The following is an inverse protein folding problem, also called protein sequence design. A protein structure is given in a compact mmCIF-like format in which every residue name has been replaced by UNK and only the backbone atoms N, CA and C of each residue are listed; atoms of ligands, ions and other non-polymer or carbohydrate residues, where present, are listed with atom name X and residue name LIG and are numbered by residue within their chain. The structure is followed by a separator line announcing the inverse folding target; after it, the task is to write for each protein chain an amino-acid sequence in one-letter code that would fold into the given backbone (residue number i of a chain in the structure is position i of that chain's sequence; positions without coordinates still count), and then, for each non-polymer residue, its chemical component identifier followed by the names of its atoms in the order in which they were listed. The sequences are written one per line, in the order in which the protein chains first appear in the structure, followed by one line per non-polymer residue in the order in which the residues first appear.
data_IF_235955293580
#
_entry.id   IF_235955293580
#
_cell.length_a   1.000
_cell.length_b   1.000
_cell.length_c   1.000
_cell.angle_alpha   90.00
_cell.angle_beta   90.00
_cell.angle_gamma   90.00
#
_symmetry.space_group_name_H-M   'P 1'
#
loop_
_entity.id
_entity.type
_entity.pdbx_description
1 polymer ?
#
# COMPACT_ATOMS: atom_id res chain seq x y z
N UNK A 1 0.15 9.37 2.22
CA UNK A 1 0.31 10.95 2.34
C UNK A 1 0.46 11.37 3.67
N UNK A 2 1.09 12.69 4.57
CA UNK A 2 1.19 13.46 5.42
C UNK A 2 0.19 14.64 5.34
N UNK A 3 -0.33 14.94 6.14
CA UNK A 3 -0.88 16.50 6.77
C UNK A 3 0.09 17.33 6.90
N UNK A 4 -0.44 18.67 7.00
CA UNK A 4 0.04 19.50 6.94
C UNK A 4 1.67 19.72 8.05
N UNK A 5 1.33 19.47 9.11
CA UNK A 5 2.25 18.84 10.16
C UNK A 5 3.05 17.56 10.44
N UNK A 6 3.10 16.48 8.46
CA UNK A 6 3.68 15.64 8.92
C UNK A 6 3.27 14.00 9.47
N UNK A 7 2.06 14.40 9.75
CA UNK A 7 1.40 13.42 10.01
C UNK A 7 0.61 12.39 8.91
N UNK A 8 1.32 11.12 9.63
CA UNK A 8 0.74 10.23 7.98
C UNK A 8 -0.85 10.41 8.25
N UNK A 9 -1.69 10.23 6.85
CA UNK A 9 -3.07 10.20 6.54
C UNK A 9 -3.43 9.54 6.93
N UNK A 10 -4.73 9.26 7.58
CA UNK A 10 -5.34 8.02 8.06
C UNK A 10 -6.82 8.43 7.16
N UNK A 11 -6.69 6.93 6.16
CA UNK A 11 -7.55 6.65 5.39
C UNK A 11 -8.13 5.43 5.63
N UNK A 12 -10.04 5.35 5.09
CA UNK A 12 -10.14 4.13 4.57
C UNK A 12 -10.66 3.66 3.64
N UNK A 13 -10.48 2.40 3.46
CA UNK A 13 -10.73 1.69 1.90
C UNK A 13 -10.15 0.45 2.11
N UNK A 14 -10.83 -0.07 0.95
CA UNK A 14 -10.61 -1.54 0.30
C UNK A 14 -9.29 -1.45 -0.71
N UNK A 15 -8.87 -2.66 -0.47
CA UNK A 15 -7.58 -3.07 -1.12
C UNK A 15 -7.63 -4.69 -1.65
N UNK A 16 -7.39 -5.14 -2.13
CA UNK A 16 -7.57 -6.55 -2.93
C UNK A 16 -6.14 -6.69 -3.77
N UNK A 17 -6.02 -7.75 -3.76
CA UNK A 17 -5.18 -8.20 -4.54
C UNK A 17 -5.39 -9.91 -5.04
N UNK A 18 -5.88 -9.99 -6.48
CA UNK A 18 -6.56 -11.13 -6.54
C UNK A 18 -7.76 -11.36 -5.88
N UNK A 19 -7.44 -12.55 -5.04
CA UNK A 19 -8.75 -13.18 -4.16
C UNK A 19 -8.09 -12.37 -3.17
N UNK A 20 -7.06 -11.95 -2.59
CA UNK A 20 -6.69 -11.84 -1.38
C UNK A 20 -7.24 -10.47 -0.87
N UNK A 21 -8.33 -9.92 0.10
CA UNK A 21 -8.70 -9.00 1.12
C UNK A 21 -7.55 -8.77 1.93
N UNK A 22 -6.76 -7.64 1.84
CA UNK A 22 -5.67 -6.73 2.83
C UNK A 22 -6.39 -5.77 3.69
N UNK A 23 -7.41 -4.79 3.17
CA UNK A 23 -8.65 -3.95 3.81
C UNK A 23 -9.60 -4.22 3.52
N UNK A 24 -10.66 -4.57 3.90
CA UNK A 24 -12.26 -4.47 4.11
C UNK A 24 -12.90 -2.89 4.03
N UNK A 25 -12.18 -1.99 4.52
CA UNK A 25 -12.49 -0.43 4.67
C UNK A 25 -12.33 -0.29 5.99
N UNK A 26 -12.96 -1.69 7.10
CA UNK A 26 -13.40 -1.41 8.27
C UNK A 26 -12.16 -0.88 9.08
N UNK A 27 -10.89 -0.90 8.73
CA UNK A 27 -9.68 -0.38 9.66
C UNK A 27 -9.17 0.71 9.09
N UNK A 28 -8.77 2.08 9.51
CA UNK A 28 -7.77 3.06 8.98
C UNK A 28 -6.76 2.44 9.00
N UNK A 29 -6.31 3.14 7.27
CA UNK A 29 -4.95 2.76 6.98
C UNK A 29 -3.94 3.91 6.82
N UNK A 30 -2.55 3.95 6.99
CA UNK A 30 -1.61 5.15 7.08
C UNK A 30 -0.83 4.89 5.62
N UNK A 31 -0.98 3.73 4.93
CA UNK A 31 -0.12 3.21 3.58
C UNK A 31 -1.03 2.41 2.83
N UNK A 32 -0.60 2.59 1.84
CA UNK A 32 -0.56 1.11 0.11
C UNK A 32 0.27 1.40 -0.20
N UNK A 33 1.28 0.21 -0.88
CA UNK A 33 2.16 0.52 -1.56
C UNK A 33 1.66 -1.01 -2.78
N UNK A 34 1.90 -0.89 -3.97
CA UNK A 34 1.88 -1.50 -4.76
C UNK A 34 3.21 -1.49 -5.80
N UNK A 35 3.95 -2.64 -5.79
CA UNK A 35 5.15 -2.50 -6.69
C UNK A 35 5.40 -3.87 -7.50
N UNK A 36 5.87 -3.21 -8.76
CA UNK A 36 6.28 -4.52 -9.93
C UNK A 36 7.65 -4.67 -9.68
N UNK A 37 8.28 -3.76 -8.91
CA UNK A 37 9.92 -3.87 -8.95
C UNK A 37 9.75 -3.19 -7.39
N UNK A 38 12.05 -3.55 -7.40
CA UNK A 38 12.18 -3.25 -5.80
C UNK A 38 12.61 -1.72 -6.44
N UNK A 39 12.96 -0.93 -4.43
CA UNK A 39 13.29 0.65 -4.71
C UNK A 39 12.37 1.23 -4.45
N UNK A 40 10.85 1.11 -4.11
CA UNK A 40 9.82 2.04 -3.01
C UNK A 40 9.40 1.08 -2.29
N UNK A 41 8.60 2.01 -1.56
CA UNK A 41 7.62 1.83 -0.43
C UNK A 41 8.79 1.86 0.76
N UNK A 42 9.19 2.20 1.88
CA UNK A 42 9.38 2.69 2.86
C UNK A 42 8.31 3.68 4.18
N UNK A 43 7.34 3.14 4.69
CA UNK A 43 6.87 4.12 5.82
C UNK A 43 7.98 3.93 6.98
N UNK A 44 8.54 5.62 7.34
CA UNK A 44 9.55 6.13 8.58
C UNK A 44 10.57 4.06 7.85
N UNK A 45 10.54 3.64 9.40
CA UNK A 45 11.59 2.72 9.64
C UNK A 45 10.87 0.90 9.15
N UNK A 46 9.73 1.22 8.70
CA UNK A 46 8.86 0.31 8.41
C UNK A 46 9.30 -0.26 6.66
N UNK A 47 9.32 -1.30 6.42
CA UNK A 47 9.81 -1.65 4.97
C UNK A 47 8.48 -2.22 4.59
N UNK A 48 7.61 -1.56 3.36
CA UNK A 48 5.99 -2.22 3.19
C UNK A 48 6.22 -3.21 2.37
N UNK A 49 7.32 -3.09 1.48
CA UNK A 49 7.45 -4.43 0.26
C UNK A 49 8.36 -5.24 0.76
N UNK A 50 8.65 -6.58 0.26
CA UNK A 50 9.29 -7.71 0.82
C UNK A 50 10.60 -8.23 -0.17
N UNK A 51 10.07 -8.03 -1.32
CA UNK A 51 10.55 -8.55 -2.63
C UNK A 51 9.91 -8.78 -3.58
N UNK A 52 9.41 -7.50 -4.45
CA UNK A 52 8.98 -7.47 -5.67
C UNK A 52 9.56 -7.93 -6.63
N UNK A 53 9.09 -8.52 -7.83
CA UNK A 53 10.21 -8.72 -8.84
C UNK A 53 9.78 -9.03 -10.34
N UNK A 54 10.33 -7.90 -11.45
CA UNK A 54 9.61 -7.11 -12.59
C UNK A 54 9.32 -8.59 -13.25
N UNK A 55 9.76 -9.81 -12.71
CA UNK A 55 10.18 -11.12 -14.05
C UNK A 55 9.36 -12.41 -13.48
N UNK A 56 8.40 -12.43 -12.71
CA UNK A 56 7.54 -13.00 -12.25
C UNK A 56 5.58 -12.78 -12.73
N UNK A 57 5.42 -11.89 -13.51
CA UNK A 57 4.53 -11.34 -13.38
C UNK A 57 3.10 -11.07 -12.72
N UNK A 58 4.07 -10.92 -11.31
CA UNK A 58 2.95 -10.37 -10.55
C UNK A 58 3.41 -8.66 -9.85
N UNK A 59 2.25 -8.30 -8.67
CA UNK A 59 2.43 -7.42 -8.20
C UNK A 59 2.94 -7.84 -6.17
N UNK A 60 3.30 -7.01 -5.96
CA UNK A 60 3.29 -7.08 -4.31
C UNK A 60 2.57 -5.99 -3.88
N UNK A 61 1.78 -6.23 -2.79
CA UNK A 61 0.95 -5.46 -2.24
C UNK A 61 1.00 -4.80 -0.77
N UNK A 62 1.07 -4.22 -0.21
CA UNK A 62 1.42 -4.09 0.86
C UNK A 62 0.11 -2.45 1.79
N UNK A 63 -0.42 -3.15 2.63
CA UNK A 63 -0.82 -1.95 3.57
C UNK A 63 -0.62 -2.15 4.72
N UNK A 64 -0.08 -0.80 5.26
CA UNK A 64 0.49 -0.95 7.04
C UNK A 64 -1.21 -0.19 7.74
N UNK A 65 -1.11 -0.99 8.64
CA UNK A 65 -2.43 -0.63 9.87
C UNK A 65 -1.83 -0.26 10.87
N UNK A 66 -2.18 0.78 11.39
CA UNK A 66 -2.33 1.63 12.70
C UNK A 66 -2.91 0.63 14.11
N UNK A 67 -2.48 -0.08 14.73
CA UNK A 67 -2.51 -1.13 15.79
C UNK A 67 -1.97 -0.39 17.31
N UNK A 68 -3.13 0.13 18.04
CA UNK A 68 -2.90 0.93 19.56
C UNK A 68 -2.95 -0.85 20.69
N UNK A 69 -1.61 -0.61 21.13
CA UNK A 69 -1.42 -1.63 22.09
C UNK A 69 -1.54 -0.89 23.55
N UNK A 70 -1.93 -1.63 24.17
CA UNK A 70 -1.75 -0.63 26.04
C UNK A 70 -0.97 -1.63 26.67
N UNK A 71 0.45 -0.79 27.14
CA UNK A 71 1.29 -0.89 27.77
C UNK A 71 1.08 -2.25 29.18
N UNK A 72 1.88 -2.80 29.85
CA UNK A 72 1.84 -3.23 31.13
C UNK A 72 1.69 -1.59 32.08
N UNK A 73 2.21 -0.85 31.79
CA UNK A 73 2.24 0.08 32.63
C UNK A 73 1.45 1.35 32.41
N UNK A 74 -0.10 0.89 31.61
CA UNK A 74 -1.19 1.84 31.16
C UNK A 74 -0.49 2.57 29.44
N UNK A 75 0.19 3.15 29.47
CA UNK A 75 0.65 4.13 28.53
C UNK A 75 0.35 2.97 27.35
N UNK A 76 -1.10 3.82 25.88
CA UNK A 76 -0.83 3.47 24.50
C UNK A 76 0.80 3.62 24.01
N UNK A 77 0.83 2.51 23.06
CA UNK A 77 1.71 2.65 22.17
C UNK A 77 1.25 2.02 20.99
N UNK A 78 1.39 2.50 20.10
CA UNK A 78 0.88 2.37 18.19
C UNK A 78 2.28 1.54 17.82
N UNK A 79 1.66 0.66 17.16
CA UNK A 79 2.68 -0.10 16.23
C UNK A 79 1.88 -0.15 14.61
N UNK A 80 2.72 -0.49 13.75
CA UNK A 80 2.43 -0.70 12.81
C UNK A 80 2.14 -2.31 12.04
N UNK A 81 1.38 -2.66 12.22
CA UNK A 81 0.49 -4.29 11.34
C UNK A 81 0.82 -3.60 9.54
N UNK A 82 2.19 -4.55 9.14
CA UNK A 82 1.88 -4.99 7.52
C UNK A 82 1.10 -6.00 7.28
N UNK A 83 0.18 -5.91 6.39
CA UNK A 83 -0.12 -6.94 5.63
C UNK A 83 -0.16 -6.99 4.12
N UNK A 84 0.10 -8.29 3.71
CA UNK A 84 0.94 -8.35 2.14
C UNK A 84 0.06 -9.67 1.56
N UNK A 85 0.36 -9.66 0.16
CA UNK A 85 -0.32 -10.12 -0.83
C UNK A 85 0.37 -9.97 -2.48
N UNK A 86 0.84 -10.81 -2.57
CA UNK A 86 1.04 -10.95 -3.86
C UNK A 86 0.34 -11.47 -5.26
N UNK A 87 0.23 -10.97 -5.94
CA UNK A 87 -1.55 -11.58 -7.24
C UNK A 87 -0.94 -10.90 -8.79
N UNK A 88 -1.60 -11.17 -9.76
CA UNK A 88 -1.63 -10.20 -11.14
C UNK A 88 -2.40 -8.74 -11.43
N UNK A 89 -3.19 -8.76 -10.61
CA UNK A 89 -4.15 -7.52 -10.44
C UNK A 89 -4.42 -6.92 -9.03
N UNK A 90 -4.62 -5.98 -9.01
CA UNK A 90 -4.31 -4.96 -7.89
C UNK A 90 -5.82 -4.27 -7.79
N UNK A 91 -6.77 -3.90 -6.28
CA UNK A 91 -7.39 -2.66 -6.51
C UNK A 91 -7.36 -1.77 -5.15
N UNK A 92 -7.61 -0.61 -5.53
CA UNK A 92 -7.84 -0.21 -4.44
C UNK A 92 -9.09 0.75 -4.62
N UNK A 93 -9.96 1.12 -3.28
CA UNK A 93 -11.18 1.69 -3.27
C UNK A 93 -10.92 2.36 -2.05
N UNK A 94 -10.71 4.14 -2.20
CA UNK A 94 -10.84 4.51 -1.04
C UNK A 94 -12.99 4.76 -0.45
N UNK A 95 -12.81 4.76 0.47
CA UNK A 95 -14.15 5.20 1.11
C UNK A 95 -14.70 6.31 1.69
N UNK A 96 -13.34 6.96 2.52
CA UNK A 96 -13.35 8.53 2.68
C UNK A 96 -13.67 9.35 1.32
N UNK A 97 -14.36 10.55 1.96
CA UNK A 97 -15.18 11.68 1.32
C UNK A 97 -13.51 12.11 0.67
N UNK A 98 -12.91 12.41 1.41
CA UNK A 98 -11.59 13.13 1.18
C UNK A 98 -10.62 12.14 -0.15
N UNK A 99 -9.83 13.10 -1.16
CA UNK A 99 -9.29 12.80 -2.11
C UNK A 99 -8.35 11.69 -1.67
N UNK A 100 -8.01 10.70 -1.79
CA UNK A 100 -6.73 9.69 -1.36
C UNK A 100 -5.40 10.25 -2.38
N UNK A 101 -4.54 11.32 -1.87
CA UNK A 101 -3.44 11.34 -2.79
C UNK A 101 -2.29 10.23 -2.66
N UNK A 102 -1.82 9.97 -3.85
CA UNK A 102 -1.32 9.01 -4.30
C UNK A 102 0.18 9.13 -4.96
N UNK A 103 1.22 8.54 -5.29
CA UNK A 103 2.57 8.61 -5.63
C UNK A 103 2.66 7.42 -7.19
N UNK A 104 2.47 7.47 -8.27
CA UNK A 104 2.78 6.17 -9.35
C UNK A 104 3.83 6.74 -10.03
N UNK A 105 4.69 5.78 -10.45
CA UNK A 105 6.05 6.00 -11.10
C UNK A 105 6.25 7.88 -10.97
N UNK A 106 6.40 8.56 -9.72
CA UNK A 106 7.19 9.82 -9.42
C UNK A 106 6.12 10.80 -9.93
N UNK A 107 4.62 10.46 -10.56
CA UNK A 107 3.76 11.37 -10.92
C UNK A 107 2.57 11.61 -9.87
N UNK A 108 2.53 12.62 -8.74
CA UNK A 108 1.25 12.64 -7.82
C UNK A 108 -0.21 12.76 -8.63
N UNK A 109 -0.75 12.25 -7.79
CA UNK A 109 -2.13 12.33 -8.09
C UNK A 109 -3.22 12.11 -7.08
N UNK A 110 -4.56 11.84 -7.37
CA UNK A 110 -5.34 12.33 -5.95
C UNK A 110 -6.75 11.04 -6.78
N UNK A 111 -6.90 10.13 -5.83
CA UNK A 111 -7.82 8.85 -6.04
C UNK A 111 -9.14 9.22 -4.99
N UNK A 112 -10.56 9.37 -5.85
CA UNK A 112 -11.61 9.77 -5.57
C UNK A 112 -12.45 8.27 -5.60
N UNK A 113 -12.22 7.59 -6.63
CA UNK A 113 -12.72 6.41 -6.63
C UNK A 113 -11.92 5.00 -6.60
N UNK A 114 -12.61 4.25 -6.99
CA UNK A 114 -11.79 3.00 -7.17
C UNK A 114 -10.94 2.95 -8.47
N UNK A 115 -9.36 2.19 -8.28
CA UNK A 115 -8.38 2.08 -9.51
C UNK A 115 -7.88 1.27 -9.13
N UNK A 116 -7.63 0.59 -10.03
CA UNK A 116 -7.19 -1.05 -10.16
C UNK A 116 -6.15 -0.82 -11.22
N UNK A 117 -4.86 -1.84 -10.79
CA UNK A 117 -3.69 -2.22 -11.45
C UNK A 117 -2.93 -3.58 -11.94
N UNK A 118 -3.18 -4.10 -13.39
CA UNK A 118 -2.68 -5.20 -13.19
C UNK A 118 -1.66 -5.39 -14.00
N UNK A 119 -0.55 -6.71 -13.83
CA UNK A 119 0.51 -6.43 -14.68
C UNK A 119 0.15 -7.49 -16.05
N UNK A 120 0.54 -6.60 -17.19
CA UNK A 120 1.58 -7.47 -18.54
C UNK A 120 2.06 -8.25 -18.31
N UNK A 121 2.58 -9.64 -18.31
CA UNK A 121 3.95 -10.63 -18.35
C UNK A 121 4.83 -10.11 -19.70
N UNK A 122 5.62 -9.89 -19.61
CA UNK A 122 6.27 -9.71 -20.84
C UNK A 122 6.33 -8.47 -21.17
N UNK A 123 5.63 -7.46 -20.99
CA UNK A 123 5.17 -6.39 -22.03
C UNK A 123 6.45 -5.63 -22.37
N UNK A 124 7.28 -6.09 -21.64
CA UNK A 124 8.83 -4.83 -22.34
C UNK A 124 9.90 -5.59 -22.16
N UNK A 125 11.31 -5.44 -22.49
CA UNK A 125 12.30 -6.58 -22.66
C UNK A 125 13.75 -5.28 -22.42
N UNK A 126 14.13 -5.51 -21.59
CA UNK A 126 15.38 -5.24 -20.94
C UNK A 126 16.30 -5.58 -21.54
N UNK A 127 17.65 -4.75 -22.27
CA UNK A 127 18.93 -5.53 -22.25
C UNK A 127 19.65 -6.18 -20.78
N UNK A 128 19.95 -7.44 -20.82
CA UNK A 128 20.99 -7.77 -20.09
C UNK A 128 21.90 -7.95 -20.82
N UNK A 129 23.08 -7.51 -19.52
CA UNK A 129 24.44 -7.98 -19.94
C UNK A 129 24.78 -9.23 -19.18
#
# INVERSE_FOLDING_TARGET
AAGEDGTPLRWRGRVEVDDAVLSNGDEPLLACAIGNAGGYARLDDVTLLAGPDPTDGLVEVAVAVPVVTRSRWGRRRVRLEVRRARGRAASVLPRDKAALPYLDDGVAGQLTRKRSWWTEPGAWAVWAA
#
